data_IF_800843490803
#
_entry.id   IF_800843490803
#
_cell.length_a   1.000
_cell.length_b   1.000
_cell.length_c   1.000
_cell.angle_alpha   90.00
_cell.angle_beta   90.00
_cell.angle_gamma   90.00
#
_symmetry.space_group_name_H-M   'P 1'
#
loop_
_entity.id
_entity.type
_entity.pdbx_description
1 polymer ?
#
# COMPACT_ATOMS: atom_id res chain seq x y z
N UNK A 1 17.64 2.15 7.58
CA UNK A 1 17.61 1.28 6.89
C UNK A 1 18.56 0.53 5.61
N UNK A 2 18.57 -0.43 5.90
CA UNK A 2 19.50 -1.11 4.47
C UNK A 2 18.36 -1.48 3.65
N UNK A 3 19.04 -1.13 2.60
CA UNK A 3 18.47 -0.65 1.28
C UNK A 3 19.81 -1.17 0.02
N UNK A 4 18.81 -1.81 -1.17
CA UNK A 4 19.85 -2.41 -2.11
C UNK A 4 20.66 -0.95 -2.81
N UNK A 5 21.90 -1.26 -2.96
CA UNK A 5 22.65 -0.03 -3.18
C UNK A 5 22.24 0.51 -5.09
N UNK A 6 21.51 -0.84 -5.93
CA UNK A 6 21.04 0.06 -7.10
C UNK A 6 20.29 1.09 -7.07
N UNK A 7 19.29 1.04 -5.80
CA UNK A 7 18.33 2.38 -5.15
C UNK A 7 19.23 3.46 -5.15
N UNK A 8 20.73 3.41 -4.64
CA UNK A 8 21.26 4.93 -4.12
C UNK A 8 21.74 5.83 -5.60
N UNK A 9 21.45 4.66 -6.45
CA UNK A 9 22.33 5.24 -7.55
C UNK A 9 21.06 5.32 -9.07
N UNK A 10 20.40 5.32 -8.73
CA UNK A 10 18.78 5.50 -9.18
C UNK A 10 18.90 7.13 -9.68
N UNK A 11 18.74 7.62 -10.38
CA UNK A 11 18.11 9.10 -10.52
C UNK A 11 16.87 9.05 -10.33
N UNK A 12 15.52 8.41 -10.21
CA UNK A 12 14.13 8.08 -10.01
C UNK A 12 13.65 6.95 -9.76
N UNK A 13 12.70 7.14 -9.20
CA UNK A 13 11.96 5.76 -8.57
C UNK A 13 10.67 5.65 -8.81
N UNK A 14 10.24 4.56 -9.71
CA UNK A 14 8.59 4.04 -9.94
C UNK A 14 8.47 3.33 -9.07
N UNK A 15 6.86 3.43 -8.21
CA UNK A 15 6.66 2.12 -7.28
C UNK A 15 5.14 2.11 -8.41
N UNK A 16 5.70 0.36 -8.78
CA UNK A 16 4.41 -0.24 -9.80
C UNK A 16 4.04 -1.44 -8.87
N UNK A 17 2.76 -1.16 -8.17
CA UNK A 17 2.76 -2.30 -7.03
C UNK A 17 0.62 -2.95 -7.87
N UNK A 18 0.70 -3.90 -7.51
CA UNK A 18 -0.58 -5.43 -7.75
C UNK A 18 -1.64 -4.45 -6.40
N UNK A 19 -3.33 -4.12 -7.26
CA UNK A 19 -3.53 -3.57 -6.06
C UNK A 19 -4.49 -4.94 -5.22
N UNK A 20 -4.09 -5.37 -4.24
CA UNK A 20 -4.79 -6.41 -3.20
C UNK A 20 -5.09 -6.30 -1.96
N UNK A 21 -5.61 -7.03 -1.55
CA UNK A 21 -6.07 -6.92 0.16
C UNK A 21 -4.68 -7.84 0.43
N UNK A 22 -4.10 -7.61 1.82
CA UNK A 22 -3.18 -8.13 2.50
C UNK A 22 -3.88 -8.14 3.97
N UNK A 23 -3.14 -9.58 4.30
CA UNK A 23 -3.78 -10.76 5.61
C UNK A 23 -3.13 -9.77 6.84
N UNK A 24 -2.13 -9.15 6.96
CA UNK A 24 -1.67 -8.66 8.07
C UNK A 24 -1.79 -6.54 7.80
N UNK A 25 -1.80 -6.50 6.60
CA UNK A 25 -1.58 -4.89 5.97
C UNK A 25 -2.62 -4.08 5.86
N UNK A 26 -3.62 -5.00 5.54
CA UNK A 26 -5.01 -4.69 4.85
C UNK A 26 -5.19 -4.56 3.58
N UNK A 27 -4.06 -4.12 3.44
CA UNK A 27 -3.66 -3.86 1.82
C UNK A 27 -2.77 -3.79 1.39
N UNK A 28 -2.25 -3.97 0.01
CA UNK A 28 -1.44 -4.21 -0.83
C UNK A 28 -1.68 -2.69 -1.53
N UNK A 29 -0.83 -1.85 -1.75
CA UNK A 29 -0.79 -0.56 -2.82
C UNK A 29 0.80 -0.26 -3.52
N UNK A 30 1.57 0.91 -3.48
CA UNK A 30 2.54 1.43 -4.09
C UNK A 30 3.05 1.13 -2.41
N UNK A 31 2.85 2.64 -1.96
CA UNK A 31 3.73 2.52 -0.62
C UNK A 31 4.20 1.17 0.17
N UNK A 32 3.03 0.01 0.23
CA UNK A 32 3.36 -1.41 0.76
C UNK A 32 4.35 -2.19 -0.05
N UNK A 33 4.55 -1.77 -1.53
CA UNK A 33 5.20 -2.16 -2.73
C UNK A 33 6.83 -2.16 -2.45
N UNK A 34 6.89 -1.15 -1.51
CA UNK A 34 8.30 -0.49 -1.25
C UNK A 34 8.87 -0.86 -0.50
N UNK A 35 8.44 -2.11 0.48
CA UNK A 35 8.93 -3.20 1.37
C UNK A 35 9.75 -4.38 0.72
N UNK A 36 9.79 -4.26 -0.99
CA UNK A 36 10.87 -5.01 -1.69
C UNK A 36 12.30 -4.20 -1.68
N UNK A 37 12.25 -3.22 -1.01
CA UNK A 37 13.50 -3.04 -1.28
C UNK A 37 14.78 -3.32 -0.25
N UNK A 38 14.14 -3.75 1.05
CA UNK A 38 15.29 -3.88 1.87
C UNK A 38 15.53 -5.61 1.63
N UNK A 39 16.86 -5.57 1.34
CA UNK A 39 17.08 -7.56 0.72
C UNK A 39 17.19 -8.28 1.58
N UNK A 40 17.06 -9.57 1.47
CA UNK A 40 16.73 -10.63 2.21
C UNK A 40 18.36 -11.07 2.48
N UNK A 41 19.14 -10.60 3.37
CA UNK A 41 20.70 -10.85 3.56
C UNK A 41 20.59 -11.79 4.51
N UNK A 42 20.73 -13.27 3.89
CA UNK A 42 21.36 -14.33 4.74
C UNK A 42 22.05 -13.95 6.18
N UNK A 43 21.71 -14.97 7.54
CA UNK A 43 20.87 -16.10 6.90
C UNK A 43 19.54 -15.60 6.79
N UNK A 44 18.36 -16.55 6.39
CA UNK A 44 16.67 -16.45 6.17
C UNK A 44 16.34 -14.86 6.31
N UNK A 45 16.75 -14.00 5.61
CA UNK A 45 15.55 -12.87 5.61
C UNK A 45 15.49 -11.76 6.84
N UNK A 46 16.46 -12.25 7.72
CA UNK A 46 16.39 -11.32 8.83
C UNK A 46 16.00 -10.06 9.39
N UNK A 47 16.50 -9.17 7.78
CA UNK A 47 16.44 -7.71 8.10
C UNK A 47 15.27 -7.73 7.99
N UNK A 48 14.43 -8.38 7.30
CA UNK A 48 13.01 -8.05 6.39
C UNK A 48 11.92 -8.71 7.37
N UNK A 49 12.35 -9.55 8.62
CA UNK A 49 11.68 -10.10 9.47
C UNK A 49 11.79 -9.63 10.89
N UNK A 50 13.17 -8.88 11.09
CA UNK A 50 12.81 -7.53 12.04
C UNK A 50 12.09 -6.46 11.72
N UNK A 51 11.98 -5.87 10.45
CA UNK A 51 11.40 -4.57 10.00
C UNK A 51 9.86 -5.18 9.82
N UNK A 52 9.51 -6.32 9.69
CA UNK A 52 8.12 -6.49 9.53
C UNK A 52 7.52 -6.92 11.06
N UNK A 53 8.08 -8.01 11.99
CA UNK A 53 7.43 -8.33 13.34
C UNK A 53 8.26 -7.24 14.29
N UNK A 54 9.09 -7.15 14.55
CA UNK A 54 9.91 -5.97 15.57
C UNK A 54 9.81 -4.80 15.48
N UNK A 55 10.23 -4.22 14.52
CA UNK A 55 9.78 -2.68 14.12
C UNK A 55 8.14 -2.07 13.87
N UNK A 56 7.58 -3.71 13.36
CA UNK A 56 6.24 -3.28 12.64
C UNK A 56 6.21 -2.59 11.27
N UNK A 57 5.59 -3.45 10.45
CA UNK A 57 5.59 -3.07 9.33
C UNK A 57 5.00 -1.63 9.29
N UNK A 58 3.95 -1.37 9.61
CA UNK A 58 3.00 0.16 9.79
C UNK A 58 3.63 1.29 10.05
N UNK A 59 4.80 1.24 10.75
CA UNK A 59 5.76 1.79 11.07
C UNK A 59 6.85 2.04 9.76
N UNK A 60 7.66 1.21 9.63
CA UNK A 60 8.52 0.62 8.27
C UNK A 60 8.30 1.36 6.91
N UNK A 61 7.06 1.35 6.43
CA UNK A 61 6.03 1.86 4.97
C UNK A 61 6.45 3.18 5.15
N UNK A 62 6.05 3.95 6.22
CA UNK A 62 5.76 5.53 5.78
C UNK A 62 7.82 6.37 6.08
N UNK A 63 8.11 5.69 6.71
CA UNK A 63 9.92 5.54 6.46
C UNK A 63 10.36 5.44 5.04
N UNK A 64 10.28 4.29 4.40
CA UNK A 64 10.81 3.97 3.21
C UNK A 64 9.92 4.63 2.30
N UNK A 65 8.77 4.85 2.38
CA UNK A 65 8.17 6.43 1.65
C UNK A 65 9.12 7.38 1.40
N UNK A 66 9.49 8.16 3.04
CA UNK A 66 9.92 9.28 3.11
C UNK A 66 11.20 9.57 2.48
N UNK A 67 11.80 8.04 2.61
CA UNK A 67 13.14 8.13 2.33
C UNK A 67 13.42 8.02 0.50
N UNK A 68 12.72 7.41 0.04
CA UNK A 68 12.18 6.72 -1.34
C UNK A 68 11.71 7.77 -2.29
N UNK A 69 10.85 8.44 -1.70
CA UNK A 69 9.93 8.92 -2.54
C UNK A 69 9.75 8.98 -4.34
N UNK A 70 9.05 7.93 -4.59
CA UNK A 70 8.30 7.74 -5.71
C UNK A 70 8.39 9.26 -6.87
N UNK A 71 8.68 8.96 -7.64
CA UNK A 71 8.28 10.53 -8.62
C UNK A 71 6.82 9.86 -9.54
N UNK A 72 6.69 8.40 -9.60
CA UNK A 72 5.29 8.00 -10.06
C UNK A 72 5.03 6.60 -9.65
N UNK A 73 3.85 6.44 -9.06
CA UNK A 73 3.30 5.53 -8.10
C UNK A 73 2.33 4.87 -8.90
N UNK A 74 2.23 4.03 -9.25
CA UNK A 74 0.99 2.76 -10.26
C UNK A 74 0.67 1.91 -9.43
N UNK A 75 -0.69 1.91 -9.63
CA UNK A 75 -1.22 0.38 -9.37
C UNK A 75 -2.43 -0.16 -10.25
N UNK A 76 -1.44 -1.52 -10.82
CA UNK A 76 -2.36 -1.92 -11.82
C UNK A 76 -3.12 -2.89 -10.70
N UNK A 77 -4.59 -2.72 -11.74
CA UNK A 77 -5.61 -3.54 -11.04
C UNK A 77 -6.63 -3.99 -12.38
N UNK A 78 -6.12 -4.39 -13.15
CA UNK A 78 -6.53 -5.33 -13.80
C UNK A 78 -7.08 -6.26 -14.12
N UNK A 79 -6.40 -7.12 -12.90
CA UNK A 79 -7.02 -8.14 -12.25
C UNK A 79 -6.39 -8.03 -10.36
N UNK A 80 -7.55 -7.17 -9.58
CA UNK A 80 -7.08 -7.09 -8.19
C UNK A 80 -6.93 -8.87 -7.63
N UNK A 81 -6.55 -8.53 -6.15
CA UNK A 81 -6.98 -9.85 -5.45
C UNK A 81 -7.10 -9.50 -4.31
N UNK A 82 -8.68 -10.66 -4.37
CA UNK A 82 -9.10 -10.14 -2.73
C UNK A 82 -9.01 -10.94 -1.84
N UNK A 83 -9.06 -10.41 -0.66
CA UNK A 83 -8.96 -11.69 0.38
C UNK A 83 -7.78 -11.12 1.29
N UNK A 84 -6.02 -11.66 1.30
CA UNK A 84 -5.15 -12.03 1.30
C UNK A 84 -4.66 -11.96 0.26
N UNK A 85 -2.73 -11.59 -0.04
CA UNK A 85 -1.76 -11.59 -0.23
C UNK A 85 -1.34 -12.47 -1.07
N UNK A 86 -1.37 -13.63 -0.56
CA UNK A 86 -1.26 -15.14 -0.39
C UNK A 86 -2.20 -16.28 -1.07
N UNK A 87 -2.14 -16.72 -2.13
CA UNK A 87 -3.72 -17.66 -2.20
C UNK A 87 -5.36 -17.15 -2.17
N UNK A 88 -5.08 -15.67 -2.39
CA UNK A 88 -6.38 -15.17 -2.22
C UNK A 88 -6.91 -15.11 -3.99
N UNK A 89 -8.27 -14.72 -3.94
CA UNK A 89 -9.05 -14.93 -5.05
C UNK A 89 -8.94 -13.76 -6.42
N UNK A 90 -8.48 -14.21 -7.54
CA UNK A 90 -7.85 -12.91 -8.38
C UNK A 90 -9.65 -12.51 -8.95
N UNK A 91 -9.58 -10.86 -8.93
CA UNK A 91 -11.19 -10.27 -9.59
C UNK A 91 -10.41 -9.52 -10.70
N UNK A 92 -11.13 -9.90 -11.76
CA UNK A 92 -11.24 -9.05 -12.86
C UNK A 92 -11.56 -7.39 -13.02
N UNK A 93 -11.09 -6.28 -12.27
CA UNK A 93 -11.53 -5.30 -11.98
C UNK A 93 -10.87 -3.51 -13.37
N UNK A 94 -10.35 -3.58 -14.14
CA UNK A 94 -10.28 -3.64 -15.14
C UNK A 94 -9.29 -1.83 -15.16
N UNK A 95 -9.38 -2.13 -14.07
CA UNK A 95 -8.59 -0.04 -13.51
C UNK A 95 -6.70 -0.12 -13.43
N UNK A 96 -6.81 0.92 -13.59
CA UNK A 96 -5.71 1.54 -13.48
C UNK A 96 -5.25 2.89 -12.96
N UNK A 97 -4.64 2.87 -11.91
CA UNK A 97 -4.35 3.94 -11.05
C UNK A 97 -3.17 4.82 -10.77
N UNK A 98 -2.85 5.91 -11.49
CA UNK A 98 -1.48 6.26 -11.78
C UNK A 98 -1.88 7.82 -10.53
N UNK A 99 -0.51 8.39 -9.57
CA UNK A 99 0.00 9.55 -8.84
C UNK A 99 1.56 9.57 -9.06
N UNK A 100 1.52 11.51 -8.68
CA UNK A 100 2.83 11.69 -8.34
C UNK A 100 3.44 11.90 -6.92
N UNK A 101 2.00 11.33 -5.78
CA UNK A 101 2.00 11.14 -4.65
C UNK A 101 1.53 9.68 -4.26
N UNK A 102 2.73 8.83 -3.04
CA UNK A 102 2.52 7.93 -3.12
C UNK A 102 1.22 7.78 -1.97
N UNK A 103 1.22 8.41 -0.82
CA UNK A 103 -0.10 8.55 -0.23
C UNK A 103 -1.23 8.67 -0.85
N UNK A 104 -0.97 10.15 -1.38
CA UNK A 104 -2.23 9.91 -2.76
C UNK A 104 -2.59 9.14 -3.22
N UNK A 105 -1.84 8.58 -4.39
CA UNK A 105 -2.31 7.26 -4.47
C UNK A 105 -2.93 6.59 -4.00
N UNK A 106 -1.85 6.11 -2.80
CA UNK A 106 -2.55 4.70 -2.26
C UNK A 106 -3.83 5.25 -1.48
N UNK A 107 -4.12 6.26 -1.22
CA UNK A 107 -5.63 6.68 -0.81
C UNK A 107 -6.61 6.41 -1.42
N UNK A 108 -6.32 7.45 -2.49
CA UNK A 108 -7.23 7.13 -3.65
C UNK A 108 -7.49 5.62 -4.53
N UNK A 109 -6.95 4.67 -4.11
CA UNK A 109 -6.83 3.24 -4.15
C UNK A 109 -7.25 2.50 -3.10
N UNK A 110 -7.27 2.83 -2.02
CA UNK A 110 -7.87 2.63 -1.02
C UNK A 110 -8.94 2.48 -0.92
N UNK A 111 -9.94 3.89 -1.46
CA UNK A 111 -11.38 4.49 -1.40
C UNK A 111 -11.97 3.89 -3.07
N UNK A 112 -11.39 3.19 -3.97
CA UNK A 112 -11.56 2.27 -5.01
C UNK A 112 -11.83 0.49 -4.50
N UNK A 113 -10.86 0.43 -3.24
CA UNK A 113 -11.37 -0.78 -2.96
C UNK A 113 -11.97 -0.71 -1.74
N UNK A 114 -13.10 0.32 -1.68
CA UNK A 114 -14.42 0.46 -0.80
C UNK A 114 -14.15 0.61 0.74
N UNK A 115 -12.65 1.18 1.03
CA UNK A 115 -12.29 0.90 2.06
C UNK A 115 -11.88 2.35 3.01
N UNK A 116 -12.56 2.76 3.95
CA UNK A 116 -12.14 4.22 4.49
C UNK A 116 -10.77 4.68 4.86
N UNK A 117 -9.70 5.15 3.89
CA UNK A 117 -8.89 5.59 4.28
C UNK A 117 -8.83 6.65 5.38
N UNK A 118 -9.18 6.94 6.35
CA UNK A 118 -9.10 6.78 7.81
C UNK A 118 -9.17 5.90 8.99
N UNK A 119 -9.78 4.56 8.42
CA UNK A 119 -9.99 3.49 9.20
C UNK A 119 -8.52 3.42 9.55
N UNK A 120 -8.22 2.85 11.36
CA UNK A 120 -7.30 1.85 11.79
C UNK A 120 -7.23 0.77 12.35
N UNK A 121 -6.65 0.19 13.01
CA UNK A 121 -6.66 -1.11 13.90
C UNK A 121 -7.74 -1.07 15.22
N UNK A 122 -8.53 -1.78 15.32
CA UNK A 122 -8.97 -2.48 14.76
C UNK A 122 -9.70 -3.00 13.27
N UNK A 123 -9.84 -1.81 12.94
CA UNK A 123 -11.21 -1.46 11.91
C UNK A 123 -10.92 -2.03 10.92
N UNK A 124 -11.78 -3.10 9.68
CA UNK A 124 -11.16 -3.37 8.80
C UNK A 124 -10.94 -2.31 7.75
N UNK A 125 -10.19 -2.72 6.69
CA UNK A 125 -9.11 -3.58 6.55
C UNK A 125 -7.52 -4.06 7.34
N UNK A 126 -7.50 -2.77 8.37
CA UNK A 126 -6.54 -2.87 9.37
C UNK A 126 -6.78 -3.64 10.94
N UNK A 127 -6.88 -5.05 10.62
CA UNK A 127 -7.19 -6.19 11.80
C UNK A 127 -5.93 -6.83 12.24
N UNK A 128 -4.82 -6.40 11.77
CA UNK A 128 -4.11 -7.06 12.76
C UNK A 128 -2.64 -5.89 12.94
N UNK A 129 -2.46 -4.38 12.21
CA UNK A 129 -1.45 -3.87 12.28
C UNK A 129 -2.60 -2.58 11.97
N UNK A 130 -1.64 -1.15 12.74
CA UNK A 130 -2.13 -0.01 12.18
C UNK A 130 -2.38 0.52 10.61
N UNK A 131 -3.23 1.45 10.62
CA UNK A 131 -3.00 1.75 8.88
C UNK A 131 -1.45 2.72 8.44
N UNK A 132 -1.07 2.30 7.96
CA UNK A 132 0.15 2.67 7.71
C UNK A 132 0.41 4.27 6.79
N UNK A 133 -0.84 4.42 5.90
CA UNK A 133 -1.19 5.64 5.10
C UNK A 133 -1.57 6.75 6.25
N UNK A 134 -2.23 6.85 7.16
CA UNK A 134 -2.20 7.26 8.75
C UNK A 134 -1.16 7.71 9.20
N UNK A 135 -0.49 6.37 9.30
CA UNK A 135 0.73 7.16 10.16
C UNK A 135 1.94 7.98 9.33
N UNK A 136 1.65 7.74 7.87
CA UNK A 136 2.41 8.63 7.11
C UNK A 136 1.85 10.02 7.24
N UNK A 137 0.74 10.28 6.69
CA UNK A 137 -0.12 11.10 6.49
C UNK A 137 0.39 11.82 8.18
N UNK A 138 0.29 11.42 9.26
CA UNK A 138 1.12 11.72 10.37
C UNK A 138 2.25 12.55 10.83
N UNK A 139 2.80 11.89 9.99
CA UNK A 139 5.00 12.34 9.80
C UNK A 139 4.88 13.16 9.11
N UNK A 140 3.28 13.83 7.96
CA UNK A 140 3.35 15.03 7.10
C UNK A 140 3.70 14.44 5.97
N UNK A 141 4.09 13.34 5.58
CA UNK A 141 4.49 12.80 4.47
C UNK A 141 2.26 12.22 3.81
N UNK A 142 2.11 13.28 2.91
CA UNK A 142 0.64 13.07 2.12
C UNK A 142 -0.31 13.47 3.25
N UNK A 143 -1.55 13.49 3.01
CA UNK A 143 -3.03 13.72 3.40
C UNK A 143 -4.00 12.44 3.11
N UNK A 144 -4.79 11.85 3.99
CA UNK A 144 -5.75 11.20 3.84
C UNK A 144 -7.33 11.89 3.52
N UNK A 145 -7.48 13.55 3.57
CA UNK A 145 -8.52 13.63 2.92
C UNK A 145 -8.36 14.36 1.45
N UNK A 146 -8.98 13.21 0.95
CA UNK A 146 -10.00 13.42 -0.74
C UNK A 146 -9.84 14.50 -1.51
N UNK A 147 -10.49 15.76 -0.47
CA UNK A 147 -10.90 16.73 -0.93
C UNK A 147 -9.53 17.60 -1.19
N UNK A 148 -8.56 17.01 -0.73
CA UNK A 148 -7.24 17.87 -0.47
C UNK A 148 -6.20 16.75 -1.81
N UNK A 149 -6.85 16.02 -2.65
CA UNK A 149 -6.13 15.42 -3.49
C UNK A 149 -6.55 15.29 -4.74
N UNK A 150 -6.29 16.29 -6.07
CA UNK A 150 -6.72 16.12 -7.38
C UNK A 150 -6.74 15.22 -7.66
N UNK A 151 -7.71 13.94 -7.82
CA UNK A 151 -8.16 13.08 -8.43
C UNK A 151 -9.00 13.41 -9.18
N UNK A 152 -8.48 12.87 -10.53
CA UNK A 152 -9.57 12.36 -12.06
C UNK A 152 -9.86 11.18 -11.50
N UNK A 153 -11.15 10.36 -12.21
CA UNK A 153 -11.48 9.17 -12.23
C UNK A 153 -12.64 9.19 -13.23
N UNK A 154 -12.46 8.04 -14.06
CA UNK A 154 -13.58 7.64 -14.74
C UNK A 154 -14.14 5.91 -14.50
N UNK A 155 -13.71 6.08 -12.73
CA UNK A 155 -14.14 4.57 -12.36
C UNK A 155 -15.68 5.24 -11.64
N UNK A 156 -16.78 5.33 -11.54
CA UNK A 156 -17.90 5.81 -10.92
C UNK A 156 -17.84 5.24 -9.13
N UNK A 157 -17.34 5.33 -8.00
CA UNK A 157 -17.27 4.63 -7.06
C UNK A 157 -16.42 3.31 -6.52
N UNK A 158 -16.38 2.49 -5.71
CA UNK A 158 -15.76 1.61 -5.24
C UNK A 158 -15.77 0.65 -6.68
N UNK A 159 -14.65 -0.04 -6.80
CA UNK A 159 -14.67 -1.16 -7.44
C UNK A 159 -15.71 -2.36 -7.02
N UNK A 160 -16.59 -2.98 -7.70
CA UNK A 160 -17.49 -4.05 -6.83
C UNK A 160 -16.88 -4.83 -6.39
N UNK A 161 -16.06 -5.65 -6.65
CA UNK A 161 -15.23 -6.60 -7.06
C UNK A 161 -14.46 -6.93 -5.34
N UNK A 162 -14.38 -5.61 -4.75
CA UNK A 162 -13.39 -4.93 -3.19
C UNK A 162 -15.05 -4.89 -2.21
N UNK A 163 -15.98 -4.78 -2.92
CA UNK A 163 -17.48 -4.60 -1.85
C UNK A 163 -17.39 -5.74 -0.53
N UNK A 164 -17.21 -6.69 -0.72
CA UNK A 164 -17.60 -7.45 -0.19
C UNK A 164 -16.57 -8.02 1.10
N UNK A 165 -15.54 -7.10 1.20
CA UNK A 165 -14.35 -7.77 2.14
C UNK A 165 -14.93 -6.99 3.94
N UNK A 166 -15.83 -6.31 3.75
CA UNK A 166 -15.91 -5.78 4.90
C UNK A 166 -16.04 -7.10 6.16
N UNK A 167 -16.28 -8.12 5.83
CA UNK A 167 -17.24 -9.01 6.74
C UNK A 167 -16.46 -10.06 7.26
N UNK A 168 -15.81 -10.80 6.37
CA UNK A 168 -15.68 -12.23 6.80
C UNK A 168 -14.17 -13.04 6.59
N UNK A 169 -13.32 -12.39 6.22
CA UNK A 169 -11.87 -12.53 6.26
C UNK A 169 -11.16 -12.90 7.50
N UNK A 170 -11.04 -13.89 8.20
CA UNK A 170 -11.24 -14.39 10.05
C UNK A 170 -9.65 -15.04 9.82
#
# INVERSE_FOLDING_TARGET
YVLNAVFAEADEVVSIAKMKNHAFMGITLTLKNLFGLPPMIPPQGRTRSYYHHLIRLSYVLPDLGMITKPCLNIVEALTGQWGREWGGEGRICNALLAGDHTVATDVCGMTLMGHDPKSDWPTPPFRRDRNHLLLAAQRGFGTLELDEIDFESEVEGPLAEFDSVATDAG
#
